data_IF_422562255180
#
_entry.id   IF_422562255180
#
_cell.length_a   1.000
_cell.length_b   1.000
_cell.length_c   1.000
_cell.angle_alpha   90.00
_cell.angle_beta   90.00
_cell.angle_gamma   90.00
#
_symmetry.space_group_name_H-M   'P 1'
#
loop_
_entity.id
_entity.type
_entity.pdbx_description
1 polymer ?
#
# COMPACT_ATOMS: atom_id res chain seq x y z
N UNK A 1 -12.78 3.67 -79.53
CA UNK A 1 -12.90 4.88 -78.97
C UNK A 1 -11.51 4.85 -77.58
N UNK A 2 -10.93 6.09 -77.82
CA UNK A 2 -10.84 7.25 -77.02
C UNK A 2 -10.63 6.83 -75.21
N UNK A 3 -9.60 7.26 -75.02
CA UNK A 3 -8.18 8.14 -75.34
C UNK A 3 -7.88 8.32 -74.09
N UNK A 4 -6.08 8.38 -73.80
CA UNK A 4 -5.49 9.33 -73.56
C UNK A 4 -4.38 9.67 -72.05
N UNK A 5 -3.37 9.05 -71.74
CA UNK A 5 -2.35 10.09 -72.18
C UNK A 5 -2.13 10.61 -70.96
N UNK A 6 -0.68 10.70 -70.21
CA UNK A 6 0.89 10.43 -70.83
C UNK A 6 1.49 11.25 -68.84
N UNK A 7 2.50 10.85 -69.11
CA UNK A 7 3.62 10.87 -69.47
C UNK A 7 4.71 11.11 -68.61
N UNK A 8 5.76 9.97 -68.36
CA UNK A 8 7.38 9.90 -68.16
C UNK A 8 7.81 11.04 -67.50
N UNK A 9 9.44 10.82 -66.88
CA UNK A 9 10.43 10.70 -67.38
C UNK A 9 11.18 9.16 -67.09
N UNK A 10 11.82 8.47 -67.61
CA UNK A 10 13.04 7.95 -69.02
C UNK A 10 13.95 9.08 -68.98
N UNK A 11 15.12 8.51 -68.10
CA UNK A 11 16.46 8.21 -69.91
C UNK A 11 17.58 8.29 -68.53
N UNK A 12 18.21 7.18 -68.41
CA UNK A 12 18.91 6.65 -69.35
C UNK A 12 20.71 6.75 -69.26
N UNK A 13 21.42 6.10 -68.75
CA UNK A 13 22.69 6.15 -69.04
C UNK A 13 23.47 4.73 -68.94
N UNK A 14 23.63 4.06 -70.19
CA UNK A 14 24.73 3.46 -70.14
C UNK A 14 26.11 3.42 -70.61
N UNK A 15 27.24 3.08 -70.43
CA UNK A 15 28.01 2.16 -70.88
C UNK A 15 29.17 1.50 -70.68
N UNK A 16 28.87 -0.02 -71.14
CA UNK A 16 30.21 -0.57 -71.56
C UNK A 16 31.48 -0.90 -70.43
N UNK A 17 32.24 -2.03 -70.45
CA UNK A 17 33.07 -2.32 -70.33
C UNK A 17 33.77 -3.80 -69.14
N UNK A 18 33.96 -4.86 -70.36
CA UNK A 18 34.14 -6.03 -70.72
C UNK A 18 34.69 -6.62 -69.17
N UNK A 19 34.26 -8.29 -69.48
CA UNK A 19 34.98 -9.19 -68.79
C UNK A 19 36.38 -9.80 -67.91
N UNK A 20 35.89 -9.71 -67.19
CA UNK A 20 37.30 -10.77 -66.20
C UNK A 20 36.22 -11.88 -65.23
N UNK A 21 36.40 -13.03 -65.52
CA UNK A 21 36.31 -14.10 -64.62
C UNK A 21 37.27 -14.54 -63.98
N UNK A 22 37.36 -14.02 -62.34
CA UNK A 22 37.85 -14.50 -61.30
C UNK A 22 36.70 -15.15 -60.64
N UNK A 23 37.63 -16.68 -60.75
CA UNK A 23 36.90 -17.52 -59.63
C UNK A 23 37.58 -16.86 -58.27
N UNK A 24 36.62 -16.46 -57.03
CA UNK A 24 37.06 -15.78 -56.34
C UNK A 24 35.55 -16.13 -55.42
N UNK A 25 36.41 -17.41 -54.69
CA UNK A 25 35.45 -18.22 -53.44
C UNK A 25 34.73 -17.06 -53.01
N UNK A 26 33.47 -16.64 -52.82
CA UNK A 26 32.89 -15.53 -51.83
C UNK A 26 32.61 -16.89 -50.70
N UNK A 27 32.54 -16.73 -49.28
CA UNK A 27 32.12 -17.26 -48.00
C UNK A 27 30.64 -17.14 -48.20
N UNK A 28 29.85 -18.17 -48.04
CA UNK A 28 28.74 -18.22 -47.38
C UNK A 28 28.55 -17.12 -46.86
N UNK A 29 28.01 -16.32 -46.47
CA UNK A 29 27.01 -15.29 -45.25
C UNK A 29 26.30 -16.47 -44.66
N UNK A 30 26.93 -16.54 -43.30
CA UNK A 30 26.12 -17.37 -42.14
C UNK A 30 25.37 -16.43 -42.37
N UNK A 31 23.87 -17.13 -42.07
CA UNK A 31 22.99 -16.63 -42.00
C UNK A 31 23.06 -16.21 -40.47
N UNK A 32 23.10 -14.44 -40.44
CA UNK A 32 22.97 -13.87 -38.66
C UNK A 32 21.89 -14.44 -38.41
N UNK A 33 22.42 -14.65 -36.86
CA UNK A 33 20.62 -15.28 -36.29
C UNK A 33 19.48 -14.01 -36.04
N UNK A 34 18.85 -14.15 -35.87
CA UNK A 34 17.66 -12.84 -35.46
C UNK A 34 17.46 -12.91 -33.38
N UNK A 35 16.94 -11.92 -33.06
CA UNK A 35 16.48 -11.94 -31.66
C UNK A 35 15.41 -11.17 -31.52
N UNK A 36 14.33 -11.44 -30.85
CA UNK A 36 13.01 -10.62 -30.39
C UNK A 36 12.97 -10.91 -28.69
N UNK A 37 12.84 -10.06 -28.22
CA UNK A 37 12.36 -9.51 -26.77
C UNK A 37 10.84 -8.98 -26.57
N UNK A 38 10.45 -10.18 -25.09
CA UNK A 38 9.44 -9.50 -24.82
C UNK A 38 9.71 -9.65 -23.12
N UNK A 39 9.48 -8.41 -22.87
CA UNK A 39 9.02 -7.12 -22.99
C UNK A 39 10.24 -6.91 -23.76
N UNK A 40 10.26 -5.14 -24.43
CA UNK A 40 11.21 -4.68 -24.95
C UNK A 40 11.75 -3.45 -24.51
N UNK A 41 10.71 -3.61 -23.22
CA UNK A 41 11.62 -2.26 -22.75
C UNK A 41 10.89 -2.40 -20.85
N UNK A 42 11.66 -2.24 -19.87
CA UNK A 42 11.62 -2.03 -18.57
C UNK A 42 12.61 -1.25 -17.16
N UNK A 43 12.49 -1.69 -15.97
CA UNK A 43 13.34 -1.33 -15.42
C UNK A 43 14.12 -2.57 -14.63
N UNK A 44 15.39 -2.10 -13.91
CA UNK A 44 16.13 -2.97 -13.63
C UNK A 44 15.10 -4.33 -12.58
N UNK A 45 15.59 -5.47 -12.71
CA UNK A 45 14.84 -6.30 -12.18
C UNK A 45 13.74 -6.81 -13.03
N UNK A 46 13.59 -6.37 -14.74
CA UNK A 46 12.29 -7.01 -15.51
C UNK A 46 12.84 -8.73 -15.55
N UNK A 47 12.28 -9.50 -15.86
CA UNK A 47 12.14 -10.53 -16.93
C UNK A 47 12.20 -10.53 -17.94
N UNK A 48 13.03 -10.65 -19.07
CA UNK A 48 13.28 -10.28 -20.45
C UNK A 48 12.94 -11.59 -21.34
N UNK A 49 12.08 -12.00 -21.76
CA UNK A 49 11.86 -13.30 -22.39
C UNK A 49 12.87 -12.93 -23.99
N UNK A 50 13.61 -14.26 -23.96
CA UNK A 50 14.95 -13.97 -25.28
C UNK A 50 13.98 -14.98 -25.92
N UNK A 51 14.09 -14.59 -27.40
CA UNK A 51 13.79 -15.64 -28.71
C UNK A 51 14.50 -15.67 -29.45
N UNK A 52 15.74 -16.50 -29.69
CA UNK A 52 16.25 -16.75 -30.94
C UNK A 52 16.09 -17.14 -32.26
N UNK A 53 16.03 -17.40 -32.61
CA UNK A 53 16.34 -17.98 -34.72
C UNK A 53 17.28 -17.90 -35.46
N UNK A 54 17.74 -18.94 -36.42
CA UNK A 54 18.48 -18.83 -37.28
C UNK A 54 19.87 -19.05 -37.20
N UNK A 55 20.24 -19.30 -35.80
CA UNK A 55 21.43 -19.65 -35.29
C UNK A 55 21.47 -21.58 -35.17
N UNK A 56 22.99 -21.43 -35.51
CA UNK A 56 23.65 -22.98 -35.86
C UNK A 56 23.20 -24.12 -34.77
N UNK A 57 22.78 -25.33 -35.42
CA UNK A 57 21.59 -26.09 -34.72
C UNK A 57 22.65 -26.87 -33.57
N UNK A 58 21.54 -27.05 -32.59
CA UNK A 58 22.03 -28.05 -31.74
C UNK A 58 23.40 -27.80 -31.08
N UNK A 59 23.60 -26.40 -30.86
CA UNK A 59 25.12 -25.70 -30.43
C UNK A 59 24.61 -24.99 -29.43
N UNK A 60 25.91 -25.09 -28.37
CA UNK A 60 26.04 -24.10 -27.28
C UNK A 60 25.73 -22.73 -27.37
N UNK A 61 25.57 -21.86 -26.74
CA UNK A 61 25.44 -20.61 -26.68
C UNK A 61 25.57 -19.48 -25.59
N UNK A 62 25.40 -18.44 -25.69
CA UNK A 62 24.42 -17.59 -24.11
C UNK A 62 24.09 -16.14 -24.52
N UNK A 63 22.92 -16.14 -24.04
CA UNK A 63 22.41 -14.93 -23.81
C UNK A 63 23.11 -13.77 -22.91
N UNK A 64 23.28 -12.40 -23.04
CA UNK A 64 23.61 -11.51 -22.37
C UNK A 64 23.00 -10.23 -22.53
N UNK A 65 22.97 -9.61 -20.88
CA UNK A 65 22.51 -8.30 -20.54
C UNK A 65 23.30 -7.94 -19.78
N UNK A 66 24.26 -6.31 -20.02
CA UNK A 66 24.94 -6.13 -18.92
C UNK A 66 25.71 -7.55 -18.26
N UNK A 67 25.30 -7.57 -17.05
CA UNK A 67 26.13 -8.13 -15.97
C UNK A 67 25.47 -9.69 -15.94
N UNK A 68 24.31 -9.43 -16.47
CA UNK A 68 23.32 -10.58 -16.72
C UNK A 68 23.88 -11.64 -17.69
N UNK A 69 23.84 -13.08 -17.40
CA UNK A 69 23.88 -13.94 -18.39
C UNK A 69 22.90 -15.38 -18.22
N UNK A 70 22.52 -16.17 -19.42
CA UNK A 70 21.50 -17.09 -19.61
C UNK A 70 22.49 -18.38 -20.49
N UNK A 71 22.75 -19.42 -20.37
CA UNK A 71 23.61 -20.37 -20.76
C UNK A 71 22.31 -21.02 -21.53
N UNK A 72 22.21 -21.15 -23.37
CA UNK A 72 21.35 -21.58 -24.22
C UNK A 72 21.64 -22.43 -24.99
N UNK A 73 21.18 -23.71 -25.54
CA UNK A 73 21.04 -24.75 -26.63
C UNK A 73 20.36 -24.66 -27.31
N UNK A 74 20.69 -24.38 -28.88
CA UNK A 74 19.65 -24.70 -29.64
C UNK A 74 19.29 -25.84 -30.17
N UNK A 75 17.74 -25.78 -30.68
CA UNK A 75 17.20 -27.14 -31.52
C UNK A 75 17.53 -27.24 -32.33
N UNK A 76 16.99 -28.35 -33.02
CA UNK A 76 17.27 -29.03 -34.57
C UNK A 76 17.37 -27.80 -35.68
N UNK A 77 16.58 -27.00 -35.18
CA UNK A 77 15.96 -25.40 -35.93
C UNK A 77 16.79 -24.65 -35.93
N UNK A 78 17.44 -24.04 -35.10
CA UNK A 78 18.24 -23.29 -35.04
C UNK A 78 17.85 -22.24 -33.60
N UNK A 79 16.68 -22.79 -33.39
CA UNK A 79 15.54 -21.85 -32.09
C UNK A 79 16.05 -21.92 -30.80
N UNK A 80 16.36 -20.96 -30.07
CA UNK A 80 16.11 -21.01 -28.64
C UNK A 80 15.24 -20.19 -27.96
N UNK A 81 14.75 -20.68 -26.78
CA UNK A 81 13.85 -19.18 -25.49
C UNK A 81 14.92 -19.71 -24.54
N UNK A 82 15.04 -18.44 -23.61
CA UNK A 82 15.27 -18.28 -22.42
C UNK A 82 15.08 -16.95 -21.44
N UNK A 83 15.11 -17.02 -20.42
CA UNK A 83 14.83 -15.53 -19.75
C UNK A 83 16.28 -14.96 -19.01
N UNK A 84 16.25 -13.99 -19.14
CA UNK A 84 17.39 -12.84 -18.38
C UNK A 84 16.61 -11.98 -17.75
N UNK A 85 17.23 -11.46 -16.62
CA UNK A 85 16.91 -10.77 -15.61
C UNK A 85 18.04 -9.26 -16.02
N UNK A 86 16.79 -7.85 -16.38
CA UNK A 86 17.81 -6.95 -16.61
C UNK A 86 18.84 -6.41 -15.08
N UNK A 87 19.83 -6.55 -15.08
CA UNK A 87 20.76 -6.29 -14.04
C UNK A 87 20.77 -4.52 -13.25
N UNK A 88 21.07 -4.10 -12.38
CA UNK A 88 21.42 -3.04 -11.75
C UNK A 88 22.69 -1.90 -12.76
N UNK A 89 22.09 -1.01 -12.40
CA UNK A 89 23.34 0.06 -13.07
C UNK A 89 23.37 0.38 -14.51
N UNK A 90 22.00 -0.31 -14.97
CA UNK A 90 22.11 -0.39 -16.65
C UNK A 90 20.70 0.76 -16.85
N UNK A 91 20.91 2.06 -17.75
CA UNK A 91 19.97 2.97 -18.55
C UNK A 91 19.88 3.52 -19.83
N UNK A 92 18.42 3.85 -19.89
CA UNK A 92 18.70 4.31 -21.55
C UNK A 92 18.48 2.86 -22.34
N UNK A 93 18.89 2.51 -23.50
CA UNK A 93 19.03 1.60 -24.40
C UNK A 93 20.47 1.26 -24.22
N UNK A 94 20.02 -0.33 -23.30
CA UNK A 94 20.72 -1.26 -23.34
C UNK A 94 20.73 -2.42 -24.42
N UNK A 95 21.44 -3.10 -25.19
CA UNK A 95 21.31 -4.66 -26.05
C UNK A 95 21.55 -5.75 -25.03
N UNK A 96 20.47 -6.83 -25.60
CA UNK A 96 20.37 -8.24 -25.74
C UNK A 96 21.13 -9.13 -26.60
N UNK A 97 22.22 -9.39 -26.71
CA UNK A 97 22.99 -9.87 -26.72
C UNK A 97 23.08 -11.74 -26.81
N UNK A 98 22.92 -12.53 -28.24
CA UNK A 98 23.01 -13.67 -28.28
C UNK A 98 24.39 -14.07 -28.94
N UNK A 99 24.76 -15.30 -28.53
CA UNK A 99 26.57 -15.77 -29.21
C UNK A 99 25.79 -17.32 -28.99
N UNK A 100 25.85 -18.41 -30.06
CA UNK A 100 25.76 -19.49 -30.20
C UNK A 100 26.70 -20.13 -31.26
N UNK A 101 27.90 -20.59 -30.99
CA UNK A 101 28.86 -20.99 -32.15
C UNK A 101 29.72 -19.44 -32.69
N UNK A 102 29.26 -19.89 -34.14
CA UNK A 102 30.04 -18.54 -35.06
C UNK A 102 29.01 -17.44 -35.39
N UNK A 103 27.85 -17.55 -34.47
CA UNK A 103 26.84 -16.82 -35.14
C UNK A 103 26.31 -15.96 -33.48
N UNK A 104 26.44 -14.41 -33.90
CA UNK A 104 26.16 -13.27 -33.34
C UNK A 104 24.41 -12.84 -33.83
N UNK A 105 23.95 -12.21 -32.87
CA UNK A 105 22.94 -11.53 -32.72
C UNK A 105 22.60 -10.10 -31.73
N UNK A 106 21.88 -9.26 -31.85
CA UNK A 106 21.43 -8.42 -30.85
C UNK A 106 20.22 -7.74 -30.75
N UNK A 107 19.34 -7.28 -29.93
CA UNK A 107 18.13 -6.57 -30.33
C UNK A 107 18.28 -5.64 -28.72
N UNK A 108 17.74 -4.72 -29.47
CA UNK A 108 17.39 -3.23 -28.31
C UNK A 108 16.66 -3.46 -27.13
N UNK A 109 16.84 -3.03 -26.13
CA UNK A 109 16.11 -3.39 -24.82
C UNK A 109 16.08 -1.80 -24.17
N UNK A 110 15.04 -0.80 -24.01
CA UNK A 110 14.91 -0.01 -23.42
C UNK A 110 14.60 0.15 -21.96
N UNK A 111 15.76 0.05 -20.91
CA UNK A 111 16.20 0.13 -19.66
C UNK A 111 15.57 1.77 -19.00
N UNK A 112 14.01 1.26 -18.10
CA UNK A 112 13.22 2.79 -17.87
C UNK A 112 13.82 2.97 -16.53
N UNK A 113 13.67 3.87 -16.04
CA UNK A 113 13.78 4.16 -14.38
C UNK A 113 13.05 3.60 -13.98
N UNK A 114 13.35 2.77 -12.50
CA UNK A 114 12.26 2.12 -11.86
C UNK A 114 11.20 2.95 -11.26
N UNK A 115 10.49 2.96 -11.31
CA UNK A 115 8.73 3.50 -10.75
C UNK A 115 9.60 3.93 -9.07
N UNK A 116 10.04 5.10 -8.99
CA UNK A 116 10.26 5.68 -8.00
C UNK A 116 8.84 5.32 -6.85
N UNK A 117 8.94 4.53 -5.86
CA UNK A 117 7.50 4.51 -5.09
C UNK A 117 7.87 6.15 -4.47
N UNK A 118 6.71 7.20 -4.14
CA UNK A 118 6.40 7.99 -3.67
C UNK A 118 7.37 8.41 -1.83
N UNK A 119 7.90 8.76 -2.04
CA UNK A 119 8.19 8.84 -0.09
C UNK A 119 7.33 9.39 0.63
N UNK A 120 7.04 9.40 2.08
CA UNK A 120 5.90 10.33 3.24
C UNK A 120 6.49 11.41 2.92
N UNK A 121 5.24 12.59 2.59
CA UNK A 121 5.60 14.11 2.93
C UNK A 121 5.67 14.33 4.59
N UNK A 122 6.48 14.16 5.42
CA UNK A 122 6.73 14.14 6.36
C UNK A 122 6.62 15.54 7.27
N UNK A 123 6.48 16.64 6.43
CA UNK A 123 6.45 18.51 6.14
C UNK A 123 5.03 18.56 6.50
N UNK A 124 4.25 17.53 5.83
CA UNK A 124 3.06 18.41 5.90
C UNK A 124 1.97 18.43 7.49
N UNK A 125 1.29 19.29 8.07
CA UNK A 125 0.35 19.02 9.47
C UNK A 125 -0.09 18.14 9.01
N UNK A 126 -0.88 17.86 8.03
CA UNK A 126 -2.17 16.61 7.91
C UNK A 126 -1.20 15.48 7.24
N UNK A 127 -0.68 14.74 8.11
CA UNK A 127 -0.17 13.75 7.68
C UNK A 127 -1.17 12.69 7.13
N UNK A 128 -0.53 12.13 5.71
CA UNK A 128 -1.49 10.80 5.19
C UNK A 128 -0.98 9.43 5.92
N UNK A 129 -1.76 8.69 6.23
CA UNK A 129 -1.94 6.83 6.50
C UNK A 129 -2.39 6.38 5.66
N UNK A 130 -2.34 5.30 6.23
CA UNK A 130 -3.46 3.77 5.30
C UNK A 130 -3.25 2.39 6.11
N UNK A 131 -4.39 1.97 5.92
CA UNK A 131 -4.52 0.09 6.50
C UNK A 131 -5.14 -0.15 5.41
N UNK A 132 -3.99 -1.22 4.90
CA UNK A 132 -4.09 -2.41 3.78
C UNK A 132 -4.38 -3.75 4.28
N UNK A 133 -5.24 -4.51 3.38
CA UNK A 133 -5.51 -5.65 3.95
C UNK A 133 -4.01 -6.67 4.40
N UNK A 134 -3.14 -6.67 3.98
CA UNK A 134 -2.28 -6.94 4.85
C UNK A 134 -1.31 -6.15 6.11
N UNK A 135 -1.81 -4.67 6.04
CA UNK A 135 -0.67 -4.17 7.08
C UNK A 135 0.50 -4.01 6.64
N UNK A 136 1.27 -3.89 7.68
CA UNK A 136 3.06 -4.45 7.30
C UNK A 136 3.37 -5.29 6.87
N UNK A 137 2.39 -6.46 6.06
CA UNK A 137 3.17 -7.26 5.20
C UNK A 137 3.04 -7.12 4.27
N UNK A 138 2.88 -6.38 3.13
CA UNK A 138 3.01 -5.93 1.92
C UNK A 138 3.59 -5.07 1.98
N UNK A 139 4.42 -5.06 0.90
CA UNK A 139 5.31 -4.07 0.06
C UNK A 139 4.77 -3.15 -0.94
N UNK A 140 4.17 -4.66 -1.87
CA UNK A 140 3.09 -4.19 -2.87
C UNK A 140 1.99 -3.20 -2.33
N UNK A 141 1.19 -3.28 -1.99
CA UNK A 141 0.00 -2.91 -1.15
C UNK A 141 0.42 -1.77 -1.11
N UNK A 142 0.93 -1.35 0.31
CA UNK A 142 1.96 -0.54 0.18
C UNK A 142 2.33 0.80 -1.02
N UNK A 143 3.43 -0.08 -1.81
CA UNK A 143 3.44 0.81 -2.68
C UNK A 143 2.55 1.48 -4.03
N UNK A 144 1.65 0.78 -4.28
CA UNK A 144 0.50 1.01 -4.79
C UNK A 144 -0.70 1.76 -4.12
N UNK A 145 -0.39 2.01 -2.68
CA UNK A 145 -1.08 3.10 -2.37
C UNK A 145 -0.17 4.21 -2.67
N UNK A 146 0.78 3.84 -2.46
CA UNK A 146 1.87 5.58 -2.59
C UNK A 146 1.77 5.78 -3.90
N UNK A 147 1.50 5.04 -4.79
CA UNK A 147 1.74 5.64 -6.69
C UNK A 147 0.13 5.83 -6.56
N UNK A 148 -1.12 5.60 -5.77
CA UNK A 148 -1.94 5.96 -6.58
C UNK A 148 -2.34 7.84 -5.69
N UNK A 149 -1.54 7.72 -4.32
CA UNK A 149 -2.13 9.10 -3.44
C UNK A 149 -0.64 9.63 -4.66
N UNK A 150 0.08 9.29 -4.67
CA UNK A 150 1.11 10.32 -5.12
C UNK A 150 2.36 10.88 -4.29
N UNK A 151 1.99 10.21 -2.90
CA UNK A 151 2.95 10.29 -1.43
C UNK A 151 2.34 8.80 -1.02
N UNK A 152 4.22 8.42 -0.25
CA UNK A 152 3.68 7.71 0.46
C UNK A 152 3.16 7.44 1.65
N UNK A 153 2.56 6.63 2.26
CA UNK A 153 2.03 6.89 3.41
C UNK A 153 2.58 6.95 4.96
N UNK A 154 2.71 7.92 5.52
CA UNK A 154 3.19 8.53 6.78
C UNK A 154 2.96 7.73 7.92
N UNK A 155 1.91 7.15 8.16
CA UNK A 155 1.73 6.42 8.91
C UNK A 155 1.11 5.27 8.46
N UNK A 156 1.47 3.66 8.84
CA UNK A 156 1.13 2.64 8.32
C UNK A 156 -0.05 1.92 9.80
N UNK A 157 -1.24 1.81 9.39
CA UNK A 157 -1.97 0.86 10.80
C UNK A 157 -2.37 -0.25 9.84
N UNK A 158 -2.33 -1.04 11.17
CA UNK A 158 -2.79 -2.32 11.30
C UNK A 158 -3.68 -3.20 12.55
N UNK A 159 -3.51 -3.77 12.04
CA UNK A 159 -4.75 -4.75 13.65
C UNK A 159 -3.83 -6.11 14.29
N UNK A 160 -4.24 -6.24 15.53
CA UNK A 160 -3.57 -7.49 15.65
C UNK A 160 -4.51 -7.82 17.10
N UNK A 161 -4.94 -9.11 17.35
CA UNK A 161 -6.21 -9.47 18.25
C UNK A 161 -4.96 -10.23 19.63
N UNK A 162 -5.57 -10.34 20.69
CA UNK A 162 -5.03 -10.94 21.94
C UNK A 162 -4.38 -12.56 21.80
N UNK A 163 -4.83 -12.84 20.52
CA UNK A 163 -3.71 -14.38 20.61
C UNK A 163 -2.70 -14.13 19.79
N UNK A 164 -2.00 -13.19 19.11
CA UNK A 164 -0.98 -12.91 18.82
C UNK A 164 0.26 -12.28 19.50
N UNK A 165 1.78 -12.42 18.98
CA UNK A 165 2.42 -11.48 19.27
C UNK A 165 2.89 -9.91 18.79
N UNK A 166 3.69 -9.24 19.05
CA UNK A 166 3.82 -7.96 18.56
C UNK A 166 4.50 -8.17 17.40
N UNK A 167 4.32 -8.15 16.07
CA UNK A 167 4.61 -8.10 14.98
C UNK A 167 5.83 -6.75 14.35
N UNK A 168 7.46 -7.33 15.43
CA UNK A 168 7.89 -6.83 15.42
C UNK A 168 8.28 -6.71 14.49
N UNK A 169 8.78 -7.09 13.35
CA UNK A 169 9.21 -7.28 11.43
C UNK A 169 8.65 -6.58 11.12
N UNK A 170 7.00 -6.33 11.36
CA UNK A 170 6.28 -5.65 10.40
C UNK A 170 6.34 -4.06 10.80
N UNK A 171 6.57 -4.02 12.45
CA UNK A 171 6.69 -2.25 12.73
C UNK A 171 7.94 -1.83 12.32
N UNK A 172 8.65 -2.60 12.37
CA UNK A 172 10.32 -2.30 11.66
C UNK A 172 10.38 -1.95 10.15
N UNK A 173 9.71 -2.35 9.36
CA UNK A 173 9.27 -2.52 8.22
C UNK A 173 8.63 -1.32 7.86
N UNK A 174 7.51 -0.81 8.54
CA UNK A 174 6.68 0.30 8.68
C UNK A 174 7.24 1.55 8.54
N UNK A 175 8.53 1.28 9.73
CA UNK A 175 9.24 2.25 10.38
C UNK A 175 10.15 2.46 9.18
N UNK A 176 11.29 1.67 8.27
CA UNK A 176 12.01 2.02 7.55
C UNK A 176 11.75 2.40 6.40
N UNK A 177 10.01 2.44 6.21
CA UNK A 177 9.72 3.38 4.92
C UNK A 177 9.35 5.19 5.47
N UNK A 178 9.63 5.21 6.40
CA UNK A 178 9.54 6.72 6.92
C UNK A 178 8.12 7.01 7.70
N UNK A 179 7.47 5.92 7.77
CA UNK A 179 6.22 5.84 8.66
C UNK A 179 6.50 5.43 9.75
N UNK A 180 5.04 6.34 10.64
CA UNK A 180 4.90 5.79 12.27
C UNK A 180 3.74 4.84 12.03
N UNK A 181 4.11 3.68 12.76
CA UNK A 181 3.20 2.18 12.64
C UNK A 181 2.30 2.56 13.69
N UNK A 182 0.97 2.65 13.47
CA UNK A 182 -0.39 2.64 14.46
C UNK A 182 -0.98 1.60 14.30
N UNK A 183 -1.06 0.59 15.85
CA UNK A 183 -1.67 -0.65 15.61
C UNK A 183 -2.79 -0.90 16.64
N UNK A 184 -3.71 -0.96 15.36
CA UNK A 184 -4.96 -1.22 16.71
C UNK A 184 -4.32 -2.67 17.62
N UNK A 185 -4.67 -2.58 18.54
CA UNK A 185 -4.78 -4.15 19.54
C UNK A 185 -6.27 -4.42 19.98
N UNK A 186 -6.75 -5.44 19.90
CA UNK A 186 -7.76 -5.68 20.21
C UNK A 186 -8.30 -6.99 21.24
N UNK A 187 -9.01 -6.67 21.84
CA UNK A 187 -9.05 -7.96 23.06
C UNK A 187 -10.16 -8.74 22.57
N UNK A 188 -9.69 -10.10 21.74
CA UNK A 188 -10.16 -10.48 21.28
C UNK A 188 -9.65 -11.83 20.57
N UNK A 189 -10.16 -13.05 20.29
CA UNK A 189 -9.72 -13.90 19.35
C UNK A 189 -10.81 -13.38 18.24
N UNK A 190 -10.09 -12.47 17.06
CA UNK A 190 -10.50 -12.34 15.67
C UNK A 190 -10.59 -13.78 14.87
N UNK A 191 -10.42 -14.60 14.60
CA UNK A 191 -10.49 -16.12 14.08
C UNK A 191 -11.79 -16.75 14.46
N UNK A 192 -12.36 -16.75 15.97
CA UNK A 192 -13.70 -16.94 16.45
C UNK A 192 -14.80 -15.87 16.08
N UNK A 193 -13.99 -14.28 15.95
CA UNK A 193 -15.19 -13.45 15.27
C UNK A 193 -16.13 -12.70 16.61
N UNK A 194 -17.32 -12.15 16.05
CA UNK A 194 -18.16 -11.78 17.04
C UNK A 194 -18.10 -10.94 17.95
N UNK A 195 -19.62 -10.57 18.86
CA UNK A 195 -19.25 -10.17 19.99
C UNK A 195 -19.36 -10.91 21.60
N UNK A 196 -19.95 -12.07 21.38
CA UNK A 196 -20.04 -13.30 22.42
C UNK A 196 -18.44 -13.96 22.43
N UNK A 197 -17.66 -12.88 23.58
CA UNK A 197 -16.48 -13.71 23.85
C UNK A 197 -16.53 -13.13 24.95
N UNK A 198 -17.35 -13.77 26.05
CA UNK A 198 -17.18 -13.16 27.67
C UNK A 198 -15.54 -12.95 28.41
N UNK A 199 -14.75 -14.46 27.95
CA UNK A 199 -13.08 -14.21 28.31
C UNK A 199 -12.68 -12.93 28.27
N UNK A 200 -12.98 -12.39 27.15
CA UNK A 200 -12.33 -10.86 26.86
C UNK A 200 -13.43 -9.84 27.44
N UNK A 201 -14.32 -10.40 28.26
CA UNK A 201 -14.83 -9.51 29.39
C UNK A 201 -14.05 -8.14 29.78
N UNK A 202 -14.17 -6.58 30.05
CA UNK A 202 -13.02 -5.71 30.45
C UNK A 202 -13.03 -6.11 32.06
N UNK A 203 -14.07 -6.52 32.35
CA UNK A 203 -14.04 -7.00 33.77
C UNK A 203 -12.48 -8.02 34.42
N UNK A 204 -12.55 -9.36 33.12
CA UNK A 204 -11.39 -10.13 32.80
C UNK A 204 -10.19 -9.31 32.99
N UNK A 205 -10.25 -8.25 32.19
CA UNK A 205 -8.90 -7.18 31.54
C UNK A 205 -7.95 -6.78 32.95
N UNK A 206 -9.13 -5.81 33.50
CA UNK A 206 -8.47 -5.25 34.90
C UNK A 206 -8.68 -5.76 36.22
N UNK A 207 -9.41 -6.96 35.99
CA UNK A 207 -9.20 -8.18 37.46
C UNK A 207 -7.74 -9.08 36.92
N UNK A 208 -7.23 -8.78 35.95
CA UNK A 208 -5.82 -9.13 35.79
C UNK A 208 -5.57 -10.47 35.01
N UNK A 209 -6.24 -11.06 34.36
CA UNK A 209 -6.57 -12.49 33.50
C UNK A 209 -5.58 -12.39 32.10
N UNK A 210 -5.26 -11.04 31.97
CA UNK A 210 -4.84 -11.30 30.67
C UNK A 210 -2.70 -10.47 31.05
N UNK A 211 -2.74 -10.34 32.71
CA UNK A 211 -1.54 -9.43 32.69
C UNK A 211 -0.10 -9.72 32.27
N UNK A 212 0.17 -11.43 32.49
CA UNK A 212 1.01 -11.97 32.09
C UNK A 212 1.15 -11.98 30.33
N UNK A 213 0.47 -11.66 29.71
CA UNK A 213 0.38 -11.38 28.27
C UNK A 213 0.46 -10.08 27.82
N UNK A 214 -0.12 -9.39 28.59
CA UNK A 214 -0.49 -7.79 28.15
C UNK A 214 1.37 -7.28 28.67
N UNK A 215 2.16 -7.90 29.37
CA UNK A 215 3.64 -7.98 30.14
C UNK A 215 4.55 -8.24 28.92
N UNK A 216 4.17 -9.90 28.45
CA UNK A 216 5.03 -10.04 27.33
C UNK A 216 4.99 -8.94 26.52
N UNK A 217 3.71 -8.41 25.48
CA UNK A 217 4.11 -7.54 24.82
C UNK A 217 4.46 -6.44 25.05
N UNK A 218 4.26 -5.77 26.34
CA UNK A 218 5.15 -4.60 26.77
C UNK A 218 6.51 -4.48 26.72
N UNK A 219 6.80 -6.01 27.21
CA UNK A 219 8.50 -6.07 26.86
C UNK A 219 8.86 -6.36 25.63
N UNK A 220 8.27 -6.89 24.52
CA UNK A 220 8.51 -6.68 23.37
C UNK A 220 8.08 -5.26 22.66
N UNK A 221 7.33 -4.75 22.86
CA UNK A 221 7.80 -3.62 22.29
C UNK A 221 8.45 -2.50 23.40
N UNK A 222 8.97 -2.44 24.13
CA UNK A 222 9.82 -1.90 24.96
C UNK A 222 11.07 -2.27 24.10
N UNK A 223 11.56 -3.57 23.63
CA UNK A 223 12.76 -4.57 23.16
C UNK A 223 12.72 -4.00 21.22
N UNK A 224 11.93 -3.66 20.99
CA UNK A 224 11.99 -2.82 19.82
C UNK A 224 12.18 -1.68 19.48
N UNK A 225 11.73 -0.85 20.57
CA UNK A 225 12.40 0.63 20.84
C UNK A 225 12.02 1.67 19.71
N UNK A 226 11.11 1.30 18.62
CA UNK A 226 11.10 2.15 17.53
C UNK A 226 9.82 2.60 18.23
N UNK A 227 9.28 4.11 17.46
CA UNK A 227 8.16 4.92 17.58
C UNK A 227 6.18 3.77 17.66
N UNK A 228 5.58 3.84 18.26
CA UNK A 228 4.17 2.97 17.82
C UNK A 228 3.35 3.82 18.55
N UNK A 229 2.35 3.79 17.83
CA UNK A 229 1.33 4.24 18.46
C UNK A 229 -0.12 3.78 18.58
N UNK A 230 -0.46 2.65 19.75
CA UNK A 230 -0.38 1.83 20.05
C UNK A 230 -2.39 1.94 20.58
N UNK A 231 -3.30 1.65 19.63
CA UNK A 231 -4.93 1.89 19.82
C UNK A 231 -5.53 0.72 20.59
N UNK A 232 -5.24 0.87 21.53
CA UNK A 232 -5.97 -0.02 22.68
C UNK A 232 -7.59 -0.56 22.04
N UNK A 233 -8.67 -1.21 22.04
CA UNK A 233 -9.58 -1.63 22.39
C UNK A 233 -10.89 -0.31 21.68
N UNK A 234 -10.40 -0.29 20.60
CA UNK A 234 -11.08 0.80 19.28
C UNK A 234 -12.65 0.59 19.62
N UNK A 235 -13.23 1.82 18.97
CA UNK A 235 -15.00 1.97 18.94
C UNK A 235 -15.87 1.10 20.00
N UNK A 236 -15.41 1.68 20.90
CA UNK A 236 -15.62 1.16 22.33
C UNK A 236 -17.15 1.57 22.37
N UNK A 237 -17.51 2.81 21.73
CA UNK A 237 -18.84 3.61 22.13
C UNK A 237 -19.69 2.93 21.31
N UNK A 238 -18.93 2.09 20.52
CA UNK A 238 -20.55 1.06 19.86
C UNK A 238 -20.30 -0.21 20.39
N UNK A 239 -21.10 -1.13 19.67
CA UNK A 239 -22.02 -2.13 20.22
C UNK A 239 -21.29 -3.55 19.14
N UNK A 240 -20.52 -3.41 18.97
CA UNK A 240 -20.19 -5.01 17.74
C UNK A 240 -18.48 -4.90 18.27
N UNK A 241 -18.36 -4.75 19.34
CA UNK A 241 -16.77 -5.60 19.42
C UNK A 241 -16.93 -6.16 21.10
N UNK A 242 -16.55 -7.26 21.56
CA UNK A 242 -16.33 -7.71 22.81
C UNK A 242 -16.53 -7.09 24.14
N UNK A 243 -15.38 -5.64 23.60
CA UNK A 243 -15.17 -4.61 25.04
C UNK A 243 -15.81 -3.54 24.86
N UNK A 244 -16.86 -3.17 23.74
CA UNK A 244 -17.70 -2.84 23.80
C UNK A 244 -18.63 -2.94 25.08
N UNK A 245 -19.03 -1.68 25.97
CA UNK A 245 -19.54 -1.50 27.51
C UNK A 245 -21.22 -2.03 26.89
N UNK A 246 -21.78 -2.83 27.58
CA UNK A 246 -23.11 -3.45 27.37
C UNK A 246 -22.91 -4.90 26.78
N UNK A 247 -21.67 -4.93 25.88
CA UNK A 247 -21.28 -6.18 25.43
C UNK A 247 -20.93 -7.37 26.54
N UNK A 248 -21.30 -8.57 26.48
CA UNK A 248 -20.28 -9.73 28.00
C UNK A 248 -20.47 -9.14 29.08
N UNK A 249 -21.56 -8.56 29.45
CA UNK A 249 -21.98 -8.12 30.85
C UNK A 249 -21.14 -6.67 31.39
N UNK A 250 -20.21 -6.33 30.05
CA UNK A 250 -19.42 -5.00 30.47
C UNK A 250 -20.01 -3.89 31.21
N UNK A 251 -19.92 -3.59 32.28
CA UNK A 251 -20.84 -2.38 32.87
C UNK A 251 -20.50 -1.20 32.40
N UNK A 252 -20.88 0.35 33.01
CA UNK A 252 -20.35 1.36 32.85
C UNK A 252 -19.02 2.10 33.15
N UNK A 253 -18.11 2.63 32.80
CA UNK A 253 -16.72 2.43 33.46
C UNK A 253 -15.82 1.79 33.78
N UNK A 254 -16.18 0.36 32.83
CA UNK A 254 -15.23 -0.89 32.87
C UNK A 254 -14.12 -0.68 31.54
N UNK A 255 -14.66 0.13 30.58
CA UNK A 255 -13.78 0.39 29.78
C UNK A 255 -12.29 1.07 30.25
N UNK A 256 -12.76 2.52 30.69
CA UNK A 256 -12.17 3.41 31.11
C UNK A 256 -10.84 2.37 32.36
N UNK A 257 -11.52 1.59 33.29
CA UNK A 257 -10.59 0.64 34.08
C UNK A 257 -9.63 -0.05 33.21
N UNK A 258 -10.17 -0.94 32.57
CA UNK A 258 -9.09 -1.95 31.62
C UNK A 258 -8.70 -1.11 31.02
N UNK A 259 -8.42 0.16 30.06
CA UNK A 259 -7.64 1.22 29.69
C UNK A 259 -6.38 1.50 30.31
N UNK A 260 -7.02 1.88 31.79
CA UNK A 260 -6.15 2.22 32.93
C UNK A 260 -5.07 0.91 33.11
N UNK A 261 -5.48 0.19 33.37
CA UNK A 261 -4.99 -1.40 34.09
C UNK A 261 -3.59 -1.57 32.97
N UNK A 262 -4.11 -1.79 31.39
CA UNK A 262 -3.31 -1.95 30.32
C UNK A 262 -1.97 -0.85 30.48
N UNK A 263 -2.80 0.44 30.59
CA UNK A 263 -1.73 1.34 30.55
C UNK A 263 -0.38 1.39 31.42
N UNK A 264 -1.50 1.35 33.03
CA UNK A 264 -0.54 1.21 33.59
C UNK A 264 0.83 -0.16 34.08
N UNK A 265 0.21 -1.21 33.11
CA UNK A 265 1.61 -2.44 33.27
C UNK A 265 2.39 -1.86 32.03
N UNK A 266 2.38 -1.46 31.15
CA UNK A 266 3.31 -0.79 30.14
C UNK A 266 4.21 0.02 31.13
N UNK A 267 3.44 1.31 32.01
CA UNK A 267 4.27 2.01 32.73
C UNK A 267 5.03 1.80 33.34
N UNK A 268 4.48 0.34 34.06
CA UNK A 268 5.64 -0.17 35.54
C UNK A 268 6.70 -0.98 34.48
N UNK A 269 6.44 -1.74 33.25
CA UNK A 269 7.34 -2.40 32.61
C UNK A 269 8.31 -0.82 32.01
N UNK A 270 7.81 0.10 32.07
CA UNK A 270 9.12 1.58 31.56
C UNK A 270 9.20 1.22 30.47
N UNK A 271 8.16 1.23 28.97
CA UNK A 271 7.59 1.45 27.88
C UNK A 271 8.13 2.93 27.65
N UNK A 272 9.05 3.32 26.85
CA UNK A 272 9.59 4.66 26.88
C UNK A 272 8.87 4.77 25.02
N UNK A 273 8.25 3.77 24.34
CA UNK A 273 8.28 3.98 22.83
C UNK A 273 7.21 3.82 22.23
N UNK A 274 5.99 4.09 22.97
CA UNK A 274 4.79 3.62 22.55
C UNK A 274 3.72 4.65 23.22
N UNK A 275 3.37 5.48 22.22
CA UNK A 275 1.98 6.32 22.26
C UNK A 275 0.60 5.46 22.31
N UNK A 276 -0.43 6.35 23.40
CA UNK A 276 -1.22 5.57 23.75
C UNK A 276 -2.31 6.55 23.18
N UNK A 277 -3.28 5.75 21.97
CA UNK A 277 -4.70 6.11 21.20
C UNK A 277 -5.83 5.50 21.56
N UNK A 278 -6.66 6.53 22.53
CA UNK A 278 -7.89 6.39 22.93
C UNK A 278 -8.69 6.45 21.25
N UNK A 279 -9.36 6.01 21.02
CA UNK A 279 -10.12 6.30 19.83
C UNK A 279 -11.83 5.71 19.87
N UNK A 280 -12.87 6.16 20.07
CA UNK A 280 -13.85 5.89 19.71
C UNK A 280 -14.66 6.32 18.24
N UNK A 281 -15.37 5.22 17.72
CA UNK A 281 -16.47 5.85 16.85
C UNK A 281 -17.01 7.00 16.69
N UNK A 282 -17.08 7.94 15.41
CA UNK A 282 -18.16 8.80 15.61
C UNK A 282 -19.32 8.68 16.05
N UNK A 283 -20.05 9.45 17.12
CA UNK A 283 -21.12 9.60 17.85
C UNK A 283 -22.15 9.53 16.95
N UNK A 284 -23.46 8.72 17.58
CA UNK A 284 -24.61 8.27 16.96
C UNK A 284 -25.83 7.99 18.33
N UNK A 285 -27.09 7.79 17.17
CA UNK A 285 -28.19 7.23 18.12
C UNK A 285 -28.35 6.50 18.73
N UNK A 286 -27.77 6.10 19.87
CA UNK A 286 -27.85 5.13 20.65
C UNK A 286 -25.80 4.47 21.22
N UNK A 287 -25.18 5.35 20.68
CA UNK A 287 -23.86 5.24 20.99
C UNK A 287 -24.09 5.35 22.57
N UNK A 288 -22.59 4.52 23.22
CA UNK A 288 -22.22 5.12 24.76
C UNK A 288 -21.32 6.55 24.77
N UNK A 289 -21.94 7.48 25.65
CA UNK A 289 -21.68 8.73 25.89
C UNK A 289 -19.32 8.72 25.30
N UNK A 290 -19.25 9.68 24.94
CA UNK A 290 -17.46 9.56 25.14
C UNK A 290 -17.02 10.04 26.29
N UNK A 291 -17.58 11.12 26.83
CA UNK A 291 -16.77 11.55 28.02
C UNK A 291 -16.92 9.83 28.82
N UNK A 292 -18.08 9.37 29.38
CA UNK A 292 -17.77 8.11 30.57
C UNK A 292 -16.93 6.98 29.92
N UNK A 293 -16.34 7.50 28.60
CA UNK A 293 -15.19 6.51 28.15
C UNK A 293 -13.57 6.93 27.90
N UNK A 294 -13.60 7.64 28.54
CA UNK A 294 -12.41 8.77 28.42
C UNK A 294 -11.58 8.09 29.55
N UNK A 295 -10.44 7.63 29.68
CA UNK A 295 -9.94 7.31 30.87
C UNK A 295 -8.88 8.30 31.36
N UNK A 296 -8.46 9.24 30.69
CA UNK A 296 -8.31 10.19 31.23
C UNK A 296 -6.81 11.18 30.79
N UNK A 297 -6.53 12.35 31.05
CA UNK A 297 -5.35 13.11 30.22
C UNK A 297 -4.07 12.11 30.82
N UNK A 298 -3.76 11.40 31.49
CA UNK A 298 -2.98 10.97 32.02
C UNK A 298 -2.25 9.48 31.34
N UNK A 299 -3.44 8.92 30.55
CA UNK A 299 -3.08 7.45 30.26
C UNK A 299 -3.39 7.66 28.55
N UNK A 300 -3.58 9.04 28.08
CA UNK A 300 -4.12 9.22 26.44
C UNK A 300 -2.77 9.98 25.94
N UNK A 301 -1.58 9.63 25.49
CA UNK A 301 -1.00 10.41 24.59
C UNK A 301 -1.43 11.21 23.25
N UNK A 302 -2.63 10.42 22.58
CA UNK A 302 -3.41 10.83 21.54
C UNK A 302 -4.63 10.27 21.06
N UNK A 303 -5.97 11.22 20.95
CA UNK A 303 -7.23 10.84 20.66
C UNK A 303 -7.27 10.15 19.14
N UNK A 304 -8.05 9.33 18.82
CA UNK A 304 -8.52 8.97 17.56
C UNK A 304 -10.19 9.18 17.41
N UNK A 305 -10.36 8.79 16.27
CA UNK A 305 -11.90 9.05 15.83
C UNK A 305 -11.94 7.77 14.80
N UNK A 306 -12.90 7.55 14.50
CA UNK A 306 -13.30 6.53 13.63
C UNK A 306 -14.61 6.81 12.66
N UNK A 307 -14.71 6.82 11.92
CA UNK A 307 -15.58 7.48 10.84
C UNK A 307 -15.39 6.65 9.41
N UNK A 308 -16.80 6.67 8.77
CA UNK A 308 -17.25 5.90 7.44
C UNK A 308 -18.78 6.55 7.17
N UNK A 309 -18.29 7.06 5.57
CA UNK A 309 -19.43 7.54 4.80
C UNK A 309 -19.88 6.42 3.82
N UNK A 310 -20.72 5.61 4.55
CA UNK A 310 -21.45 4.48 4.11
C UNK A 310 -22.28 4.80 2.91
N UNK A 311 -22.56 5.66 2.70
CA UNK A 311 -23.50 5.65 1.40
C UNK A 311 -24.82 5.29 1.85
N UNK A 312 -25.44 4.77 0.63
CA UNK A 312 -27.32 3.99 0.39
C UNK A 312 -26.41 2.52 0.69
N UNK A 313 -25.36 1.97 1.09
CA UNK A 313 -24.82 0.59 0.79
C UNK A 313 -25.49 -0.37 1.85
N UNK A 314 -26.53 -0.15 3.41
CA UNK A 314 -26.63 -0.98 3.84
C UNK A 314 -28.03 -1.01 4.58
N UNK A 315 -28.54 -2.13 4.49
CA UNK A 315 -29.67 -2.69 5.09
C UNK A 315 -30.45 -1.86 5.84
N UNK A 316 -29.67 -1.10 7.06
CA UNK A 316 -30.59 -0.54 8.17
C UNK A 316 -30.54 0.87 7.93
N UNK A 317 -30.60 1.00 6.66
CA UNK A 317 -30.94 2.47 5.43
C UNK A 317 -29.75 3.31 5.96
N UNK A 318 -28.71 3.26 5.70
CA UNK A 318 -27.34 4.21 5.64
C UNK A 318 -27.72 5.18 4.55
N UNK A 319 -27.40 6.55 5.04
CA UNK A 319 -27.75 7.67 4.07
C UNK A 319 -25.69 8.32 3.88
N UNK A 320 -25.81 8.54 2.45
CA UNK A 320 -24.96 9.36 2.04
C UNK A 320 -24.50 10.77 3.23
N UNK A 321 -23.09 10.94 3.89
CA UNK A 321 -22.87 12.14 4.42
C UNK A 321 -21.12 12.25 3.94
N UNK A 322 -21.16 13.84 4.26
CA UNK A 322 -20.17 14.96 3.90
C UNK A 322 -19.29 14.57 5.27
N UNK A 323 -17.95 14.65 4.70
CA UNK A 323 -16.92 14.47 6.12
C UNK A 323 -17.21 15.86 7.19
N UNK A 324 -17.87 16.83 7.18
CA UNK A 324 -17.96 18.04 8.42
C UNK A 324 -19.43 17.28 8.99
N UNK A 325 -20.57 16.89 8.50
CA UNK A 325 -21.01 16.02 8.77
C UNK A 325 -21.08 14.40 9.76
N UNK A 326 -20.34 14.07 9.30
CA UNK A 326 -20.05 12.87 9.69
C UNK A 326 -18.90 13.03 10.76
N UNK A 327 -17.88 13.89 11.28
CA UNK A 327 -16.66 14.25 12.00
C UNK A 327 -17.36 15.30 13.01
N UNK A 328 -18.02 16.29 12.57
CA UNK A 328 -18.13 17.21 13.29
C UNK A 328 -18.73 17.37 14.74
N UNK A 329 -19.95 16.48 15.02
CA UNK A 329 -20.10 16.34 16.52
C UNK A 329 -19.00 15.69 17.25
N UNK A 330 -18.33 14.57 16.92
CA UNK A 330 -17.26 13.83 17.75
C UNK A 330 -16.30 14.77 17.72
N UNK A 331 -15.47 15.65 16.28
CA UNK A 331 -14.63 16.34 17.03
C UNK A 331 -14.92 17.67 18.05
N UNK A 332 -16.44 17.85 18.01
CA UNK A 332 -16.40 18.46 19.13
C UNK A 332 -16.25 18.30 20.23
N UNK A 333 -17.27 16.84 20.89
CA UNK A 333 -17.10 16.39 22.12
C UNK A 333 -15.54 15.85 22.21
N UNK A 334 -14.66 15.33 21.50
CA UNK A 334 -13.27 15.24 21.91
C UNK A 334 -12.31 16.70 22.16
N UNK A 335 -12.67 17.54 21.50
CA UNK A 335 -12.09 18.86 21.89
C UNK A 335 -12.59 19.27 23.50
N UNK A 336 -14.13 19.17 23.88
CA UNK A 336 -14.37 19.52 24.90
C UNK A 336 -14.29 18.44 26.19
N UNK A 337 -13.66 17.20 25.82
CA UNK A 337 -13.45 16.17 26.65
C UNK A 337 -11.73 16.26 27.01
N UNK A 338 -10.73 16.66 25.53
CA UNK A 338 -9.51 16.17 25.59
C UNK A 338 -8.80 17.54 24.95
N UNK A 339 -9.28 18.76 25.26
CA UNK A 339 -8.69 20.06 24.99
C UNK A 339 -7.22 20.50 24.48
N UNK A 340 -6.40 19.46 25.15
CA UNK A 340 -4.87 20.08 25.17
C UNK A 340 -4.49 18.53 23.96
N UNK A 341 -4.67 17.29 23.82
CA UNK A 341 -4.42 16.16 22.72
C UNK A 341 -4.71 16.94 21.32
N UNK A 342 -3.53 15.92 20.55
CA UNK A 342 -3.97 16.27 19.06
C UNK A 342 -4.86 15.20 18.67
N UNK A 343 -5.60 15.34 17.50
CA UNK A 343 -6.54 13.92 16.88
C UNK A 343 -5.97 13.28 16.03
N UNK A 344 -6.26 12.55 15.55
CA UNK A 344 -5.55 11.47 14.94
C UNK A 344 -7.12 10.98 13.83
N UNK A 345 -7.72 10.65 12.90
CA UNK A 345 -8.83 9.91 12.31
C UNK A 345 -8.32 9.05 12.05
N UNK A 346 -8.27 8.13 13.00
CA UNK A 346 -7.48 7.06 13.38
C UNK A 346 -7.94 5.50 11.85
N UNK A 347 -9.36 5.97 10.94
CA UNK A 347 -10.09 5.33 10.50
C UNK A 347 -10.80 6.02 9.71
N UNK A 348 -11.00 6.00 8.32
CA UNK A 348 -11.68 6.14 7.50
C UNK A 348 -11.70 5.81 5.86
N UNK A 349 -13.00 5.90 5.77
CA UNK A 349 -13.19 6.01 3.94
C UNK A 349 -14.96 6.37 3.72
N UNK A 350 -15.07 6.28 1.77
CA UNK A 350 -16.64 6.73 1.46
C UNK A 350 -16.74 5.77 0.56
N UNK A 351 -17.93 5.26 0.97
CA UNK A 351 -18.39 4.32 -0.40
C UNK A 351 -18.49 4.95 -1.63
N UNK A 352 -18.77 4.23 -2.59
CA UNK A 352 -19.16 5.07 -4.23
C UNK A 352 -20.93 5.04 -4.55
N UNK A 353 -21.50 4.61 -3.22
CA UNK A 353 -23.17 4.19 -3.50
C UNK A 353 -23.93 5.59 -3.03
N UNK A 354 -24.44 6.28 -3.52
CA UNK A 354 -25.46 7.09 -2.59
C UNK A 354 -24.85 8.86 -2.87
N UNK A 355 -23.49 8.96 -3.87
CA UNK A 355 -23.40 10.19 -4.20
C UNK A 355 -21.65 10.13 -4.54
N UNK A 356 -20.96 11.34 -4.74
CA UNK A 356 -19.23 11.42 -5.18
C UNK A 356 -18.68 11.24 -4.51
N UNK A 357 -17.78 10.08 -4.53
CA UNK A 357 -16.65 9.60 -3.90
C UNK A 357 -15.49 10.76 -3.78
N UNK A 358 -15.15 10.94 -5.72
CA UNK A 358 -14.12 11.77 -5.80
C UNK A 358 -14.59 13.38 -5.36
N UNK A 359 -15.92 13.93 -4.60
CA UNK A 359 -16.04 15.32 -4.50
C UNK A 359 -15.35 14.87 -2.78
N UNK A 360 -16.03 13.89 -2.12
CA UNK A 360 -15.97 13.98 -1.02
C UNK A 360 -14.76 13.73 -0.30
N UNK A 361 -13.70 12.99 -1.19
CA UNK A 361 -12.45 12.90 -1.03
C UNK A 361 -11.81 13.89 -1.12
N UNK A 362 -11.89 15.07 -1.96
CA UNK A 362 -11.46 16.35 -1.58
C UNK A 362 -11.66 17.26 -0.65
N UNK A 363 -13.33 16.77 -0.14
CA UNK A 363 -14.32 17.43 0.88
C UNK A 363 -13.61 16.88 2.72
N UNK A 364 -12.92 15.91 2.75
CA UNK A 364 -11.96 15.18 3.57
C UNK A 364 -11.41 16.11 3.79
N UNK A 365 -10.38 15.68 2.54
CA UNK A 365 -8.76 16.24 3.11
C UNK A 365 -8.67 17.56 2.92
N UNK A 366 -9.57 18.54 2.61
CA UNK A 366 -10.05 19.95 2.76
C UNK A 366 -10.52 20.32 4.19
N UNK A 367 -11.37 19.68 4.82
CA UNK A 367 -11.68 19.74 6.18
C UNK A 367 -10.88 19.40 7.00
N UNK A 368 -10.04 18.22 7.20
CA UNK A 368 -9.36 18.12 7.92
C UNK A 368 -8.28 19.08 8.13
N UNK A 369 -7.61 19.25 7.07
CA UNK A 369 -6.62 19.91 6.91
C UNK A 369 -7.39 21.56 7.66
N UNK A 370 -8.07 22.18 7.47
CA UNK A 370 -8.58 23.16 8.24
C UNK A 370 -8.70 22.75 9.74
N UNK A 371 -8.42 21.70 10.43
CA UNK A 371 -8.10 22.07 12.13
C UNK A 371 -7.10 21.29 12.53
N UNK A 372 -6.27 22.56 13.12
CA UNK A 372 -5.19 22.06 13.18
C UNK A 372 -4.50 21.06 13.97
N UNK A 373 -5.78 20.55 15.09
CA UNK A 373 -5.75 19.86 16.43
C UNK A 373 -5.53 18.61 15.26
N UNK A 374 -5.80 18.37 14.65
CA UNK A 374 -5.73 17.28 13.24
C UNK A 374 -4.23 17.14 12.94
N UNK A 375 -3.80 15.82 13.26
CA UNK A 375 -2.52 15.61 13.01
C UNK A 375 -2.20 14.67 11.72
N UNK A 376 -3.25 13.88 11.41
CA UNK A 376 -3.47 12.85 9.92
C UNK A 376 -4.86 12.15 10.20
N UNK A 377 -5.10 11.58 9.16
CA UNK A 377 -6.02 10.57 8.88
C UNK A 377 -5.30 9.21 8.66
N UNK A 378 -5.85 7.86 8.88
CA UNK A 378 -5.37 6.96 8.16
C UNK A 378 -6.77 6.45 6.60
N UNK A 379 -6.69 6.15 6.02
CA UNK A 379 -7.32 5.62 4.90
C UNK A 379 -7.41 3.94 5.22
N UNK A 380 -8.88 3.46 5.35
CA UNK A 380 -9.04 2.47 5.26
C UNK A 380 -9.06 1.49 3.93
N UNK A 381 -7.95 0.96 3.06
CA UNK A 381 -7.66 1.06 1.77
C UNK A 381 -8.53 -0.56 1.69
N UNK A 382 -9.54 -1.25 1.99
CA UNK A 382 -9.72 -2.76 1.72
C UNK A 382 -11.25 -2.63 1.00
N UNK A 383 -10.84 -3.65 0.76
CA UNK A 383 -12.64 -4.22 -0.34
C UNK A 383 -13.13 -4.86 0.83
N UNK A 384 -14.19 -4.85 1.42
CA UNK A 384 -14.43 -5.52 2.77
C UNK A 384 -16.23 -5.29 2.74
N UNK A 385 -16.65 -4.82 3.99
CA UNK A 385 -18.14 -4.67 3.57
C UNK A 385 -18.57 -3.93 2.50
N UNK A 386 -17.81 -2.97 2.32
CA UNK A 386 -18.16 -2.16 0.80
C UNK A 386 -16.88 -2.17 0.32
N UNK A 387 -16.66 -1.68 -1.45
CA UNK A 387 -15.49 -0.87 -1.70
C UNK A 387 -14.55 -0.07 -1.01
N UNK A 388 -14.01 0.02 0.20
CA UNK A 388 -13.42 1.59 0.64
C UNK A 388 -12.42 1.90 0.12
N UNK A 389 -11.46 0.72 -0.99
CA UNK A 389 -10.17 1.60 -1.42
C UNK A 389 -10.45 3.20 -2.44
N UNK A 390 -9.21 3.94 -2.16
CA UNK A 390 -8.37 4.66 -2.80
C UNK A 390 -9.29 4.50 -4.44
N UNK A 391 -8.62 3.30 -5.21
CA UNK A 391 -8.74 3.04 -6.31
C UNK A 391 -9.97 2.31 -7.13
N UNK A 392 -10.97 2.09 -5.74
CA UNK A 392 -12.67 1.64 -6.34
C UNK A 392 -12.91 2.59 -7.41
N UNK A 393 -12.60 3.61 -8.48
CA UNK A 393 -12.82 4.18 -9.62
C UNK A 393 -11.29 5.09 -9.57
N UNK A 394 -11.50 5.53 -11.04
CA UNK A 394 -10.22 6.37 -11.42
C UNK A 394 -10.60 7.63 -10.70
N UNK A 395 -11.59 8.24 -11.17
CA UNK A 395 -12.43 9.31 -10.72
C UNK A 395 -11.67 9.36 -9.13
N UNK A 396 -12.49 8.58 -7.47
CA UNK A 396 -12.18 8.58 -6.56
C UNK A 396 -10.34 8.82 -6.29
N UNK A 397 -9.13 7.98 -6.98
CA UNK A 397 -8.06 8.11 -6.99
C UNK A 397 -7.54 8.97 -7.58
N UNK A 398 -7.77 9.96 -8.72
CA UNK A 398 -7.36 10.95 -9.19
C UNK A 398 -7.91 12.19 -8.12
N UNK A 399 -8.62 12.51 -7.85
CA UNK A 399 -9.40 13.48 -6.76
C UNK A 399 -8.51 13.53 -5.39
N UNK A 400 -8.35 12.10 -5.36
CA UNK A 400 -7.78 11.94 -3.66
C UNK A 400 -6.25 12.74 -3.78
N UNK A 401 -5.45 11.80 -4.94
CA UNK A 401 -4.18 12.24 -5.18
C UNK A 401 -4.13 13.90 -5.15
N UNK A 402 -4.74 14.64 -6.17
CA UNK A 402 -5.01 15.48 -6.31
C UNK A 402 -4.96 16.72 -5.18
N UNK A 403 -6.30 16.72 -4.38
CA UNK A 403 -6.43 16.90 -3.19
C UNK A 403 -5.26 16.90 -2.08
N UNK A 404 -4.60 15.45 -1.87
CA UNK A 404 -3.99 15.15 -0.84
C UNK A 404 -2.78 16.13 -1.51
N UNK A 405 -2.31 16.05 -2.72
CA UNK A 405 -0.89 17.28 -3.59
C UNK A 405 -0.81 18.51 -2.86
N UNK A 406 -2.68 19.16 -2.82
CA UNK A 406 -2.73 20.63 -2.87
C UNK A 406 -3.38 21.16 -1.78
N UNK A 407 -3.08 20.02 -0.10
CA UNK A 407 -3.57 20.39 1.14
C UNK A 407 -2.41 21.39 1.63
N UNK A 408 -3.81 22.44 2.40
CA UNK A 408 -2.81 23.42 2.83
C UNK A 408 -1.74 23.52 3.84
#
# INVERSE_FOLDING_TARGET
MKKTIRRRDVLLGASLGVAAAALGGTAASASAGALTLSPTSGPTGTAVTVTGTGFPKKAKGSVALGSSSAAVTTSGSGYFQTTITVPGGLSGTAYVSATVGSSSAQAPFTVTAAATVPAPNLNHPLRFGVATPSGYGSAAELDQVATIAGEGPSIVHAYCDWTTSVPTSGLAYGASRGATPLLTWEPWNASVGGTAQPAYALSAIYGGTYDSYIGQWANSLKAYGGQVLLRLAHEMNGNWYPWSEQVNGNAPGDYVKAFQHVRGLFASAGVPNVQWVWCPNVPYTGSTDLAGLYPGDGYVDLVGLDGYNWGTTQSWGSTWVMPDALFGQGLSELAAIAPSKRVLIAETASAEQGGDKATWNQALIQYLSANSSIMGFAWFDLNKEVDWRIDSSSSSASAFAAALAARP
#
